data_IF_062725219003
#
_entry.id   IF_062725219003
#
_cell.length_a   1.000
_cell.length_b   1.000
_cell.length_c   1.000
_cell.angle_alpha   90.00
_cell.angle_beta   90.00
_cell.angle_gamma   90.00
#
_symmetry.space_group_name_H-M   'P 1'
#
loop_
_entity.id
_entity.type
_entity.pdbx_description
1 polymer ?
#
# COMPACT_ATOMS: atom_id res chain seq x y z
N UNK A 1 -17.54 -5.14 25.45
CA UNK A 1 -16.91 -6.52 25.69
C UNK A 1 -16.68 -6.40 24.13
N UNK A 2 -15.27 -6.33 23.73
CA UNK A 2 -14.74 -6.05 22.73
C UNK A 2 -14.45 -7.63 21.31
N UNK A 3 -15.47 -7.09 20.16
CA UNK A 3 -15.79 -8.29 19.98
C UNK A 3 -13.85 -8.89 19.38
N UNK A 4 -13.79 -10.06 19.94
CA UNK A 4 -12.11 -10.84 20.40
C UNK A 4 -12.10 -11.41 19.02
N UNK A 5 -13.08 -11.86 17.76
CA UNK A 5 -13.43 -11.86 16.52
C UNK A 5 -12.39 -11.58 15.51
N UNK A 6 -12.93 -10.13 15.91
CA UNK A 6 -12.38 -9.09 14.66
C UNK A 6 -11.07 -8.78 15.37
N UNK A 7 -10.33 -9.12 16.91
CA UNK A 7 -9.16 -8.77 16.65
C UNK A 7 -8.21 -10.68 15.98
N UNK A 8 -8.55 -11.21 16.03
CA UNK A 8 -7.65 -12.53 16.18
C UNK A 8 -8.03 -12.54 14.06
N UNK A 9 -9.17 -11.80 13.58
CA UNK A 9 -8.99 -11.96 12.05
C UNK A 9 -8.22 -10.63 11.55
N UNK A 10 -8.00 -9.65 12.24
CA UNK A 10 -7.00 -8.51 11.93
C UNK A 10 -5.92 -9.00 11.73
N UNK A 11 -5.42 -9.27 13.32
CA UNK A 11 -4.36 -9.96 13.35
C UNK A 11 -3.65 -10.84 12.04
N UNK A 12 -4.72 -11.94 11.48
CA UNK A 12 -4.47 -12.65 10.88
C UNK A 12 -4.48 -12.52 9.79
N UNK A 13 -5.24 -11.34 9.09
CA UNK A 13 -4.71 -10.48 7.66
C UNK A 13 -3.30 -9.75 7.46
N UNK A 14 -3.45 -9.01 8.66
CA UNK A 14 -1.88 -8.39 9.01
C UNK A 14 -0.70 -9.31 8.27
N UNK A 15 -0.86 -10.64 9.35
CA UNK A 15 0.46 -11.29 9.12
C UNK A 15 0.61 -11.96 7.84
N UNK A 16 -0.77 -11.98 7.26
CA UNK A 16 -1.15 -12.72 5.72
C UNK A 16 -0.39 -11.91 5.18
N UNK A 17 -0.93 -10.34 4.92
CA UNK A 17 -0.57 -9.41 4.09
C UNK A 17 0.97 -9.53 4.24
N UNK A 18 1.81 -8.97 5.28
CA UNK A 18 3.01 -9.11 5.58
C UNK A 18 3.71 -10.53 4.67
N UNK A 19 3.62 -11.20 5.35
CA UNK A 19 4.64 -12.09 4.76
C UNK A 19 4.30 -13.31 3.41
N UNK A 20 3.00 -12.98 2.98
CA UNK A 20 2.42 -13.04 1.97
C UNK A 20 3.36 -11.99 0.63
N UNK A 21 2.79 -10.80 0.90
CA UNK A 21 3.66 -9.87 0.00
C UNK A 21 5.16 -9.97 0.24
N UNK A 22 5.82 -9.73 1.08
CA UNK A 22 7.64 -10.34 1.32
C UNK A 22 7.78 -10.98 0.50
N UNK A 23 7.12 -12.21 0.59
CA UNK A 23 7.54 -13.45 0.04
C UNK A 23 7.68 -13.14 -1.70
N UNK A 24 6.55 -12.87 -2.26
CA UNK A 24 6.29 -12.41 -3.67
C UNK A 24 7.61 -11.50 -3.59
N UNK A 25 7.67 -10.04 -3.18
CA UNK A 25 8.54 -9.35 -3.80
C UNK A 25 10.04 -9.82 -3.61
N UNK A 26 10.49 -10.87 -2.47
CA UNK A 26 11.77 -11.94 -2.57
C UNK A 26 11.87 -12.80 -3.49
N UNK A 27 10.74 -13.18 -4.07
CA UNK A 27 10.69 -14.26 -5.10
C UNK A 27 11.01 -13.65 -6.34
N UNK A 28 10.56 -12.22 -6.77
CA UNK A 28 10.25 -11.77 -7.79
C UNK A 28 11.70 -11.09 -8.06
N UNK A 29 12.45 -10.43 -6.75
CA UNK A 29 13.62 -9.99 -6.90
C UNK A 29 14.96 -10.48 -6.96
N UNK A 30 14.72 -12.17 -6.45
CA UNK A 30 15.74 -12.94 -6.28
C UNK A 30 15.72 -13.86 -7.93
N UNK A 31 14.61 -13.81 -8.38
CA UNK A 31 14.71 -14.13 -9.21
C UNK A 31 15.43 -13.57 -10.60
N UNK A 32 16.93 -14.03 -10.92
CA UNK A 32 18.21 -13.49 -11.82
C UNK A 32 17.44 -12.92 -13.89
N UNK A 33 16.43 -13.16 -13.99
CA UNK A 33 15.95 -13.12 -14.98
C UNK A 33 14.99 -11.43 -15.12
N UNK A 34 15.76 -11.41 -16.73
CA UNK A 34 15.53 -10.37 -17.50
C UNK A 34 14.11 -8.86 -16.62
N UNK A 35 13.81 -8.49 -16.33
CA UNK A 35 12.41 -7.53 -15.69
C UNK A 35 11.60 -7.28 -16.88
N UNK A 36 10.69 -7.72 -16.88
CA UNK A 36 9.90 -7.41 -17.74
C UNK A 36 8.55 -6.43 -16.96
N UNK A 37 7.19 -5.48 -18.09
CA UNK A 37 6.82 -4.91 -17.46
C UNK A 37 5.76 -5.00 -16.24
N UNK A 38 5.14 -6.78 -16.84
CA UNK A 38 4.37 -7.39 -15.59
C UNK A 38 4.99 -7.86 -13.98
N UNK A 39 6.44 -8.20 -14.35
CA UNK A 39 7.04 -8.33 -13.03
C UNK A 39 7.53 -6.90 -12.55
N UNK A 40 7.63 -5.93 -13.05
CA UNK A 40 7.96 -4.44 -12.33
C UNK A 40 6.66 -4.09 -11.77
N UNK A 41 5.48 -4.32 -12.53
CA UNK A 41 4.35 -3.69 -11.69
C UNK A 41 3.81 -4.36 -10.81
N UNK A 42 3.99 -5.82 -10.72
CA UNK A 42 4.01 -6.76 -9.62
C UNK A 42 4.68 -6.44 -8.57
N UNK A 43 5.92 -5.97 -8.77
CA UNK A 43 6.49 -5.70 -7.42
C UNK A 43 6.26 -4.52 -6.32
N UNK A 44 5.91 -3.46 -7.64
CA UNK A 44 4.91 -1.97 -7.42
C UNK A 44 4.11 -2.37 -6.75
N UNK A 45 3.18 -3.49 -7.04
CA UNK A 45 1.55 -4.00 -6.07
C UNK A 45 2.22 -4.28 -4.71
N UNK A 46 3.02 -5.48 -4.43
CA UNK A 46 3.78 -6.05 -3.36
C UNK A 46 4.33 -4.96 -2.61
N UNK A 47 4.72 -3.57 -3.11
CA UNK A 47 5.62 -3.00 -2.32
C UNK A 47 3.90 -2.53 -1.50
N UNK A 48 2.84 -2.00 -2.05
CA UNK A 48 1.97 -1.31 -2.31
C UNK A 48 1.19 -2.07 -0.71
N UNK A 49 0.62 -3.25 -0.97
CA UNK A 49 0.37 -3.92 -0.24
C UNK A 49 1.13 -4.67 1.09
N UNK A 50 2.38 -4.73 1.30
CA UNK A 50 3.68 -4.40 2.32
C UNK A 50 2.91 -2.88 3.08
N UNK A 51 3.25 -1.74 2.33
CA UNK A 51 2.69 -0.76 2.73
C UNK A 51 1.52 -0.94 4.20
N UNK A 52 0.54 -0.86 3.20
CA UNK A 52 -0.95 -1.95 3.79
C UNK A 52 -0.94 -2.48 5.09
N UNK A 53 -0.27 -3.94 4.78
CA UNK A 53 0.49 -4.27 5.82
C UNK A 53 0.74 -3.86 7.32
N UNK A 54 1.65 -2.95 7.06
CA UNK A 54 2.38 -2.45 8.08
C UNK A 54 1.73 -1.29 8.75
N UNK A 55 0.90 -0.79 8.33
CA UNK A 55 -0.68 0.10 8.57
C UNK A 55 -1.21 -0.66 9.63
N UNK A 56 -1.82 -1.97 8.58
CA UNK A 56 -2.99 -2.66 9.44
C UNK A 56 -1.94 -3.45 10.82
N UNK A 57 -0.92 -3.50 10.83
CA UNK A 57 -0.07 -4.43 12.03
C UNK A 57 0.10 -2.85 12.62
N UNK A 58 0.06 -2.04 12.80
CA UNK A 58 0.42 -0.72 13.39
C UNK A 58 -1.29 -0.38 14.49
N UNK A 59 -2.17 -0.52 13.24
CA UNK A 59 -3.31 -0.70 13.81
C UNK A 59 -3.50 -1.38 14.91
N UNK A 60 -3.56 -2.68 14.88
CA UNK A 60 -3.81 -3.86 15.71
C UNK A 60 -2.65 -4.33 16.72
N UNK A 61 -1.68 -3.23 17.09
CA UNK A 61 0.03 -3.27 17.90
C UNK A 61 -0.85 -2.32 18.73
N UNK A 62 -1.96 -0.90 18.70
CA UNK A 62 -2.42 0.05 19.10
C UNK A 62 -3.51 -0.61 19.27
N UNK A 63 -4.38 -1.29 19.17
CA UNK A 63 -5.43 -2.08 19.77
C UNK A 63 -5.45 -3.03 20.82
N UNK A 64 -3.79 -3.86 20.56
CA UNK A 64 -3.32 -4.96 21.21
C UNK A 64 -3.05 -4.01 22.89
N UNK A 65 -2.34 -2.93 22.64
CA UNK A 65 -1.97 -2.12 23.84
C UNK A 65 -2.92 -0.98 24.89
N UNK A 66 -4.43 -0.82 24.03
CA UNK A 66 -5.13 -0.26 24.50
C UNK A 66 -5.95 -1.27 25.33
N UNK A 67 -5.90 -2.24 25.81
CA UNK A 67 -6.91 -3.21 26.24
C UNK A 67 -5.91 -2.95 27.68
N UNK A 68 -6.99 -2.28 28.45
CA UNK A 68 -6.84 -2.09 29.97
C UNK A 68 -6.96 -0.66 30.35
N UNK A 69 -6.24 0.19 29.65
CA UNK A 69 -6.47 1.79 30.11
C UNK A 69 -7.44 2.75 28.79
N UNK A 70 -8.54 2.47 28.76
CA UNK A 70 -8.97 3.07 27.40
C UNK A 70 -9.44 4.91 27.14
N UNK A 71 -9.02 5.30 27.97
CA UNK A 71 -9.31 6.73 28.09
C UNK A 71 -8.24 7.95 27.61
N UNK A 72 -7.10 7.64 27.85
CA UNK A 72 -5.54 8.37 27.90
C UNK A 72 -5.11 7.87 26.29
N UNK A 73 -5.02 6.77 26.35
CA UNK A 73 -4.39 6.55 25.15
C UNK A 73 -4.91 6.74 23.72
N UNK A 74 -6.49 6.69 23.70
CA UNK A 74 -6.82 7.12 22.65
C UNK A 74 -6.70 8.26 21.87
N UNK A 75 -6.64 9.26 23.39
CA UNK A 75 -6.43 10.61 22.67
C UNK A 75 -4.39 10.89 22.62
N UNK A 76 -3.88 10.30 22.84
CA UNK A 76 -2.54 10.33 22.55
C UNK A 76 -2.27 9.80 21.51
N UNK A 77 -2.54 8.41 21.33
CA UNK A 77 -3.01 7.99 20.02
C UNK A 77 -3.03 8.81 18.49
N UNK A 78 -4.14 9.95 18.52
CA UNK A 78 -4.56 10.67 17.62
C UNK A 78 -3.87 11.89 17.78
N UNK A 79 -3.78 12.26 18.80
CA UNK A 79 -2.56 13.27 18.49
C UNK A 79 -1.15 13.25 18.67
N UNK A 80 -0.57 12.09 18.51
CA UNK A 80 0.77 11.32 18.36
C UNK A 80 1.21 10.82 16.86
N UNK A 81 2.64 11.00 16.83
CA UNK A 81 3.00 10.60 15.27
C UNK A 81 2.79 9.42 14.87
N UNK A 82 2.00 8.53 15.72
CA UNK A 82 1.29 7.29 14.97
C UNK A 82 -0.03 7.25 14.40
N UNK A 83 -0.65 8.35 14.63
CA UNK A 83 -1.74 8.76 13.49
C UNK A 83 -1.13 9.32 11.83
N UNK A 84 -0.15 10.28 12.17
CA UNK A 84 -0.02 10.51 11.27
C UNK A 84 1.16 9.78 10.15
N UNK A 85 1.50 9.13 10.99
CA UNK A 85 2.28 7.45 10.16
C UNK A 85 1.08 6.55 9.52
N UNK A 86 0.19 6.37 10.47
CA UNK A 86 -0.97 5.44 9.53
C UNK A 86 -1.70 6.06 8.65
N UNK A 87 -1.77 7.42 8.95
CA UNK A 87 -2.47 8.37 7.81
C UNK A 87 -1.58 8.10 6.38
N UNK A 88 -0.36 8.43 6.32
CA UNK A 88 0.43 8.10 5.52
C UNK A 88 0.54 7.15 4.96
N UNK A 89 0.46 5.91 5.71
CA UNK A 89 0.78 4.57 5.11
C UNK A 89 -0.52 4.27 4.02
N UNK A 90 -1.73 4.49 4.76
CA UNK A 90 -3.33 4.11 3.93
C UNK A 90 -3.26 4.36 2.89
N UNK A 91 -3.10 6.26 2.84
CA UNK A 91 -2.97 6.86 1.42
C UNK A 91 -2.15 6.40 0.87
N UNK A 92 -1.08 6.33 0.86
CA UNK A 92 0.25 6.24 -0.03
C UNK A 92 0.28 4.92 -0.42
N UNK A 93 -0.46 3.74 0.31
CA UNK A 93 -0.73 2.42 -0.47
C UNK A 93 -1.74 2.42 -1.08
N UNK A 94 -3.08 2.70 -0.95
CA UNK A 94 -3.95 3.11 -1.40
C UNK A 94 -4.35 3.54 -3.02
N UNK A 95 -3.24 4.63 -3.27
CA UNK A 95 -3.04 5.31 -4.39
C UNK A 95 -1.76 4.39 -5.18
N UNK A 96 -0.75 3.92 -4.57
CA UNK A 96 0.02 3.03 -5.33
C UNK A 96 -0.63 2.49 -5.72
N UNK A 97 -1.65 1.27 -5.30
CA UNK A 97 -2.23 0.13 -5.78
C UNK A 97 -3.22 0.43 -7.00
N UNK A 98 -3.96 1.64 -6.60
CA UNK A 98 -5.24 2.24 -8.21
C UNK A 98 -4.07 2.41 -8.94
N UNK A 99 -3.10 3.31 -9.32
CA UNK A 99 -2.25 3.63 -9.93
C UNK A 99 -1.40 1.97 -10.97
N UNK A 100 -0.94 1.32 -9.64
CA UNK A 100 -0.43 -0.20 -10.17
C UNK A 100 -1.19 -0.79 -10.87
N UNK A 101 -2.74 -1.42 -10.39
CA UNK A 101 -3.80 -1.84 -10.87
C UNK A 101 -4.24 -1.39 -12.52
N UNK A 102 -4.22 0.05 -12.41
CA UNK A 102 -4.95 0.46 -13.27
C UNK A 102 -3.45 0.65 -14.65
N UNK A 103 -2.55 0.31 -14.32
CA UNK A 103 -1.75 0.23 -15.26
C UNK A 103 -1.93 -1.01 -15.82
N UNK A 104 -1.64 -1.95 -15.27
CA UNK A 104 -1.68 -3.50 -15.49
C UNK A 104 -3.14 -4.13 -16.16
N UNK A 105 -4.11 -3.11 -15.76
CA UNK A 105 -5.38 -3.67 -16.27
C UNK A 105 -4.89 -2.81 -18.03
N UNK A 106 -4.74 -2.14 -18.26
CA UNK A 106 -3.91 -0.98 -19.14
C UNK A 106 -3.31 -1.99 -19.86
N UNK A 107 -2.09 -2.84 -19.54
CA UNK A 107 -1.37 -3.56 -20.18
C UNK A 107 -1.74 -4.57 -20.93
N UNK A 108 -2.74 -5.18 -20.31
CA UNK A 108 -3.10 -6.31 -20.40
C UNK A 108 -4.42 -6.31 -21.33
N UNK A 109 -4.79 -4.79 -21.40
CA UNK A 109 -6.26 -4.44 -22.83
C UNK A 109 -5.11 -4.79 -23.79
N UNK A 110 -4.07 -3.93 -23.66
CA UNK A 110 -3.58 -3.05 -24.88
C UNK A 110 -2.85 -4.17 -25.65
N UNK A 111 -2.38 -5.49 -24.67
CA UNK A 111 -1.85 -6.94 -25.14
C UNK A 111 -2.92 -7.72 -26.02
N UNK A 112 -4.12 -7.95 -25.52
CA UNK A 112 -5.40 -7.97 -25.71
C UNK A 112 -5.70 -7.98 -27.07
N UNK A 113 -6.29 -6.51 -27.25
CA UNK A 113 -6.80 -5.78 -28.64
C UNK A 113 -5.43 -5.58 -30.11
N UNK A 114 -3.88 -5.93 -29.14
CA UNK A 114 -3.27 -5.24 -30.41
C UNK A 114 -2.36 -6.38 -30.40
N UNK A 115 -2.84 -7.88 -30.07
CA UNK A 115 -2.05 -9.15 -29.89
C UNK A 115 -1.45 -9.20 -31.23
N UNK A 116 -1.75 -8.80 -32.73
CA UNK A 116 -1.20 -8.92 -34.38
C UNK A 116 -0.18 -7.91 -34.35
N UNK A 117 -0.20 -6.87 -33.66
CA UNK A 117 1.42 -5.34 -33.56
C UNK A 117 2.21 -6.00 -32.42
N UNK A 118 2.87 -7.16 -32.75
CA UNK A 118 4.28 -7.10 -31.53
C UNK A 118 5.41 -6.17 -31.53
N UNK A 119 5.14 -5.02 -31.82
CA UNK A 119 6.07 -3.96 -32.00
C UNK A 119 5.53 -2.68 -31.42
N UNK A 120 4.32 -2.74 -30.61
CA UNK A 120 3.62 -1.65 -29.98
C UNK A 120 3.74 -1.99 -28.35
N UNK A 121 4.47 -2.75 -27.99
CA UNK A 121 4.45 -3.32 -26.45
C UNK A 121 5.24 -2.06 -25.66
N UNK A 122 4.40 -1.83 -24.70
CA UNK A 122 4.57 -1.02 -23.61
C UNK A 122 6.31 -1.18 -22.98
N UNK A 123 6.68 0.04 -23.82
CA UNK A 123 8.57 -0.37 -23.10
C UNK A 123 7.98 0.05 -21.57
N UNK A 124 8.92 -1.00 -20.76
CA UNK A 124 9.40 -0.68 -19.66
C UNK A 124 10.22 0.37 -19.13
N UNK A 125 10.88 1.14 -20.14
CA UNK A 125 10.98 2.76 -19.76
C UNK A 125 9.46 3.75 -19.58
N UNK A 126 8.65 3.77 -20.72
CA UNK A 126 7.23 4.18 -20.25
C UNK A 126 6.72 3.54 -18.81
N UNK A 127 6.68 2.45 -18.64
CA UNK A 127 6.02 2.21 -17.82
C UNK A 127 6.73 2.49 -16.23
N UNK A 128 8.05 2.58 -16.32
CA UNK A 128 9.30 3.26 -15.08
C UNK A 128 8.85 4.67 -14.84
N UNK A 129 8.33 5.81 -15.90
CA UNK A 129 8.32 7.23 -15.89
C UNK A 129 6.63 7.25 -15.22
N UNK A 130 5.71 6.57 -15.75
CA UNK A 130 4.27 6.86 -15.31
C UNK A 130 4.51 6.07 -13.61
N UNK A 131 5.05 5.34 -13.39
CA UNK A 131 5.26 4.94 -11.52
C UNK A 131 6.09 5.79 -10.99
N UNK A 132 7.24 6.37 -12.01
CA UNK A 132 8.04 7.17 -10.73
C UNK A 132 6.95 8.82 -10.64
N UNK A 133 6.26 9.02 -11.85
CA UNK A 133 5.30 10.04 -11.59
C UNK A 133 4.21 9.43 -10.35
N UNK A 134 4.06 8.35 -10.48
CA UNK A 134 2.59 8.03 -9.69
C UNK A 134 3.19 8.05 -8.13
N UNK A 135 4.49 7.68 -7.81
CA UNK A 135 4.95 7.24 -6.84
C UNK A 135 5.08 9.20 -5.90
N UNK A 136 5.75 10.12 -6.95
CA UNK A 136 6.36 11.31 -6.45
C UNK A 136 4.57 11.49 -6.33
N UNK A 137 3.49 11.67 -6.96
CA UNK A 137 2.28 12.15 -6.59
C UNK A 137 1.67 11.40 -5.18
N UNK A 138 1.62 10.01 -5.01
CA UNK A 138 1.33 9.48 -3.75
C UNK A 138 1.99 10.16 -2.66
N UNK A 139 3.11 10.16 -3.33
CA UNK A 139 4.07 10.75 -1.56
C UNK A 139 3.62 12.40 -1.44
N UNK A 140 3.30 13.11 -2.10
CA UNK A 140 2.79 14.54 -2.35
C UNK A 140 1.45 14.62 -1.51
N UNK A 141 0.52 13.34 -1.97
CA UNK A 141 -1.03 13.49 -1.48
C UNK A 141 -1.03 12.74 -0.30
N UNK A 142 -0.07 11.71 0.06
CA UNK A 142 -0.05 11.43 1.62
C UNK A 142 0.92 12.10 2.49
N UNK A 143 1.49 13.15 1.63
CA UNK A 143 2.17 14.21 2.38
C UNK A 143 0.97 15.44 2.93
N UNK A 144 0.24 15.81 2.06
CA UNK A 144 -0.77 16.84 2.34
C UNK A 144 -1.27 16.96 3.86
N UNK A 145 -1.63 15.66 4.39
CA UNK A 145 -2.38 15.92 5.96
C UNK A 145 -1.35 16.19 6.70
N UNK A 146 -0.02 16.11 6.86
CA UNK A 146 0.93 16.23 7.77
C UNK A 146 1.08 17.63 7.44
N UNK A 147 1.03 18.26 6.65
CA UNK A 147 1.81 19.80 6.45
C UNK A 147 0.61 20.76 6.98
N UNK A 148 -0.93 19.94 7.40
CA UNK A 148 -1.62 21.53 7.90
C UNK A 148 -3.20 21.57 7.01
N UNK A 149 -3.04 20.52 5.96
CA UNK A 149 -4.18 21.35 4.60
C UNK A 149 -4.95 20.29 4.89
N UNK A 150 -5.43 19.10 5.36
CA UNK A 150 -6.24 18.42 5.71
C UNK A 150 -5.64 17.14 6.83
N UNK A 151 -6.63 17.55 8.08
CA UNK A 151 -6.87 16.72 9.38
C UNK A 151 -6.63 15.00 8.75
N UNK A 152 -5.97 13.72 9.29
CA UNK A 152 -6.48 12.63 9.48
C UNK A 152 -7.38 12.61 10.45
N UNK A 153 -7.76 13.57 11.23
CA UNK A 153 -9.11 13.20 12.31
C UNK A 153 -9.93 13.82 11.50
N UNK A 154 -11.27 13.32 11.87
CA UNK A 154 -12.47 14.13 11.34
C UNK A 154 -12.90 14.49 13.35
N UNK A 155 -13.02 15.99 13.04
CA UNK A 155 -13.30 16.72 14.47
C UNK A 155 -14.77 16.73 13.90
N UNK A 156 -15.85 15.90 14.79
CA UNK A 156 -17.06 15.90 15.36
C UNK A 156 -17.87 15.73 16.47
#
# INVERSE_FOLDING_TARGET
MGNWWLRISAWAVALLALVGNAAVLLVLLSSSYRMTVPKFLMCNLATADLCMGLYLLLIVLVDAKSIGVYFNHAIDWQSGPGCAVAGFLTVFSSELSILTLTVITSERWYTITYAIHMNKRLKLATALKIMSLGWVYAIVMAALPLVGVSGYYKTR
#
